data_IF_654773286632
#
_entry.id   IF_654773286632
#
_cell.length_a   1.000
_cell.length_b   1.000
_cell.length_c   1.000
_cell.angle_alpha   90.00
_cell.angle_beta   90.00
_cell.angle_gamma   90.00
#
_symmetry.space_group_name_H-M   'P 1'
#
loop_
_entity.id
_entity.type
_entity.pdbx_description
1 polymer ?
#
# COMPACT_ATOMS: atom_id res chain seq x y z
N UNK A 1 -0.47 18.39 -3.98
CA UNK A 1 -0.64 16.79 -3.85
C UNK A 1 -0.14 15.98 -2.85
N UNK A 2 0.88 16.31 -2.28
CA UNK A 2 1.60 15.06 -1.29
C UNK A 2 0.85 16.25 -0.06
N UNK A 3 0.61 17.25 -0.08
CA UNK A 3 0.19 18.35 1.05
C UNK A 3 -1.34 18.00 1.18
N UNK A 4 -2.46 18.03 0.30
CA UNK A 4 -3.61 17.26 -0.01
C UNK A 4 -3.96 16.46 0.66
N UNK A 5 -2.80 15.16 0.19
CA UNK A 5 -2.71 13.82 1.42
C UNK A 5 -3.02 14.14 2.90
N UNK A 6 -2.48 14.90 3.64
CA UNK A 6 -2.58 14.75 4.66
C UNK A 6 -3.15 15.69 5.27
N UNK A 7 -3.82 16.79 4.36
CA UNK A 7 -5.12 17.16 4.77
C UNK A 7 -6.72 16.20 4.32
N UNK A 8 -6.28 15.53 4.28
CA UNK A 8 -7.46 14.51 3.58
C UNK A 8 -7.22 13.42 4.52
N UNK A 9 -6.09 12.89 5.28
CA UNK A 9 -5.93 11.64 6.06
C UNK A 9 -6.31 12.48 7.89
N UNK A 10 -5.68 13.89 8.01
CA UNK A 10 -6.20 14.90 9.10
C UNK A 10 -8.16 14.76 8.88
N UNK A 11 -8.86 14.84 7.66
CA UNK A 11 -9.99 14.91 7.89
C UNK A 11 -10.73 13.60 8.17
N UNK A 12 -9.91 12.29 8.44
CA UNK A 12 -10.40 11.39 9.15
C UNK A 12 -11.61 11.08 10.28
N UNK A 13 -12.53 10.42 10.47
CA UNK A 13 -13.49 10.68 11.61
C UNK A 13 -12.89 10.51 12.78
N UNK A 14 -12.05 9.97 13.05
CA UNK A 14 -11.10 9.49 14.69
C UNK A 14 -9.47 9.81 14.14
N UNK A 15 -9.58 10.81 13.29
CA UNK A 15 -7.86 11.33 13.45
C UNK A 15 -7.24 11.76 14.54
N UNK A 16 -8.43 12.18 15.54
CA UNK A 16 -7.68 12.87 16.93
C UNK A 16 -7.64 11.76 17.68
N UNK A 17 -7.84 10.44 17.58
CA UNK A 17 -7.25 9.39 18.09
C UNK A 17 -5.72 9.31 17.92
N UNK A 18 -5.03 9.68 16.80
CA UNK A 18 -3.73 9.47 16.33
C UNK A 18 -3.08 11.10 16.59
N UNK A 19 -3.78 11.82 16.58
CA UNK A 19 -3.10 12.85 16.73
C UNK A 19 -2.33 13.46 18.49
N UNK A 20 -2.82 12.60 19.28
CA UNK A 20 -2.09 12.85 20.53
C UNK A 20 -0.89 11.67 20.39
N UNK A 21 -0.93 10.56 19.83
CA UNK A 21 -0.05 9.72 19.55
C UNK A 21 1.24 9.75 19.09
N UNK A 22 0.92 10.69 17.61
CA UNK A 22 1.48 11.04 16.69
C UNK A 22 2.35 12.11 16.69
N UNK A 23 2.03 12.81 17.51
CA UNK A 23 2.42 14.90 17.26
C UNK A 23 3.70 14.71 18.52
N UNK A 24 4.56 13.66 18.97
CA UNK A 24 5.71 13.62 19.48
C UNK A 24 6.33 12.50 18.81
N UNK A 25 6.19 12.18 17.66
CA UNK A 25 7.05 10.80 17.02
C UNK A 25 7.58 11.38 15.31
N UNK A 26 8.73 10.87 15.44
CA UNK A 26 9.04 11.26 14.16
C UNK A 26 8.06 10.07 13.49
N UNK A 27 8.39 10.61 12.32
CA UNK A 27 7.83 9.55 10.83
C UNK A 27 8.44 8.39 10.81
N UNK A 28 9.38 8.18 11.34
CA UNK A 28 10.04 6.48 11.84
C UNK A 28 9.84 6.20 12.87
N UNK A 29 9.28 6.59 13.60
CA UNK A 29 9.13 6.47 15.07
C UNK A 29 7.51 6.06 14.95
N UNK A 30 6.72 6.78 14.17
CA UNK A 30 5.26 6.26 14.17
C UNK A 30 5.41 5.03 13.32
N UNK A 31 6.39 4.85 12.25
CA UNK A 31 5.76 3.48 11.28
C UNK A 31 6.77 2.12 12.00
N UNK A 32 7.50 2.45 13.16
CA UNK A 32 8.47 1.32 13.67
C UNK A 32 7.36 1.09 15.23
N UNK A 33 6.70 2.00 15.15
CA UNK A 33 6.01 1.59 16.71
C UNK A 33 4.16 1.73 16.38
N UNK A 34 4.06 0.86 14.59
CA UNK A 34 2.83 1.49 14.93
C UNK A 34 1.89 -0.06 14.90
N UNK A 35 2.17 -1.64 15.48
CA UNK A 35 1.45 -1.69 16.17
C UNK A 35 0.93 -0.97 16.85
N UNK A 36 1.93 -0.68 18.11
CA UNK A 36 0.74 0.00 19.39
C UNK A 36 0.23 1.34 18.89
N UNK A 37 0.26 2.17 18.26
CA UNK A 37 -0.58 3.38 17.45
C UNK A 37 -1.78 2.71 16.55
N UNK A 38 -1.32 1.67 16.23
CA UNK A 38 -2.74 1.21 15.87
C UNK A 38 -4.09 0.35 16.84
N UNK A 39 -3.33 -0.30 17.77
CA UNK A 39 -4.06 -0.72 19.03
C UNK A 39 -4.77 0.25 19.80
N UNK A 40 -3.98 1.40 19.97
CA UNK A 40 -4.41 2.52 20.36
C UNK A 40 -4.93 2.90 20.11
N UNK A 41 -5.26 3.46 18.75
CA UNK A 41 -6.22 3.61 17.94
C UNK A 41 -7.73 3.26 17.84
N UNK A 42 -7.69 1.76 17.09
CA UNK A 42 -8.97 0.62 17.16
C UNK A 42 -9.23 1.05 18.55
N UNK A 43 -9.04 0.72 19.59
CA UNK A 43 -9.19 0.48 20.97
C UNK A 43 -9.94 1.92 21.20
N UNK A 44 -9.60 3.22 20.73
CA UNK A 44 -9.99 4.20 20.51
C UNK A 44 -11.66 4.82 19.81
N UNK A 45 -11.78 3.79 19.17
CA UNK A 45 -12.39 3.81 18.25
C UNK A 45 -13.80 2.60 18.68
N UNK A 46 -13.48 1.63 19.17
CA UNK A 46 -14.15 0.05 19.35
C UNK A 46 -15.17 1.19 20.57
N UNK A 47 -14.11 2.02 21.46
CA UNK A 47 -15.08 2.85 22.80
C UNK A 47 -15.95 3.39 22.51
N UNK A 48 -15.73 4.47 20.73
CA UNK A 48 -17.06 5.53 20.73
C UNK A 48 -18.16 4.52 20.14
N UNK A 49 -17.62 3.55 19.46
CA UNK A 49 -18.47 2.80 18.65
C UNK A 49 -19.74 1.89 19.94
N UNK A 50 -18.99 1.71 20.78
CA UNK A 50 -20.45 1.55 22.24
C UNK A 50 -20.73 2.29 22.68
N UNK A 51 -20.24 3.31 22.92
CA UNK A 51 -20.92 4.51 23.30
C UNK A 51 -22.10 5.13 22.74
N UNK A 52 -21.82 4.89 21.02
CA UNK A 52 -22.94 5.39 20.02
C UNK A 52 -23.76 4.70 19.79
N UNK A 53 -24.06 3.09 20.49
CA UNK A 53 -24.56 1.70 19.96
C UNK A 53 -24.34 1.55 18.92
N UNK A 54 -23.65 1.42 18.42
CA UNK A 54 -22.97 0.88 16.99
C UNK A 54 -22.14 -0.58 16.85
N UNK A 55 -22.31 -0.83 15.85
CA UNK A 55 -21.64 -2.35 15.68
C UNK A 55 -20.15 -2.04 15.93
N UNK A 56 -19.71 -2.80 16.84
CA UNK A 56 -18.32 -2.01 17.18
C UNK A 56 -17.29 -3.04 16.45
N UNK A 57 -17.80 -4.35 15.84
CA UNK A 57 -17.00 -5.80 15.00
C UNK A 57 -16.41 -4.82 13.75
N UNK A 58 -17.89 -4.22 13.15
CA UNK A 58 -17.59 -3.70 11.93
C UNK A 58 -16.80 -2.08 11.93
N UNK A 59 -17.26 -1.18 12.93
CA UNK A 59 -16.18 -0.23 13.25
C UNK A 59 -14.98 -0.60 13.90
N UNK A 60 -14.12 -2.11 14.15
CA UNK A 60 -13.22 -2.27 14.34
C UNK A 60 -12.32 -2.50 12.68
N UNK A 61 -13.17 -3.39 12.14
CA UNK A 61 -12.60 -4.01 10.84
C UNK A 61 -12.83 -2.35 10.00
N UNK A 62 -13.34 -1.74 9.97
CA UNK A 62 -13.23 -0.38 8.68
C UNK A 62 -11.85 0.34 9.25
N UNK A 63 -12.18 0.71 10.47
CA UNK A 63 -10.84 1.66 11.38
C UNK A 63 -9.49 1.31 10.85
N UNK A 64 -9.13 -0.33 11.18
CA UNK A 64 -7.96 -0.72 11.14
C UNK A 64 -7.36 -0.90 9.99
N UNK A 65 -8.53 -1.09 8.63
CA UNK A 65 -7.45 -0.87 7.26
C UNK A 65 -7.52 0.21 6.71
N UNK A 66 -8.15 1.25 7.21
CA UNK A 66 -8.44 2.61 6.47
C UNK A 66 -7.01 3.26 7.40
N UNK A 67 -7.02 2.84 8.75
CA UNK A 67 -5.99 4.01 9.57
C UNK A 67 -4.82 3.59 8.88
N UNK A 68 -4.45 2.13 9.33
CA UNK A 68 -2.84 1.43 8.56
C UNK A 68 -2.49 2.32 7.03
N UNK A 69 -3.76 1.97 6.33
CA UNK A 69 -3.26 3.10 4.87
C UNK A 69 -2.47 4.45 5.26
N UNK A 70 -3.63 5.08 6.36
CA UNK A 70 -3.42 6.77 6.41
C UNK A 70 -2.40 6.62 7.51
N UNK A 71 -1.74 5.91 8.37
CA UNK A 71 -0.40 6.26 9.13
C UNK A 71 0.55 6.11 8.11
N UNK A 72 0.66 4.92 7.28
CA UNK A 72 1.46 4.69 6.50
C UNK A 72 2.30 5.77 5.27
N UNK A 73 1.01 6.49 4.77
CA UNK A 73 1.14 7.64 3.79
C UNK A 73 0.82 8.88 4.46
N UNK A 74 0.77 8.83 5.47
CA UNK A 74 1.10 9.98 6.73
C UNK A 74 2.52 10.25 6.86
N UNK A 75 3.27 8.85 7.20
CA UNK A 75 4.83 9.06 8.19
C UNK A 75 5.23 9.49 6.71
N UNK A 76 4.95 9.34 5.06
CA UNK A 76 5.79 8.75 4.34
C UNK A 76 5.96 9.76 3.26
N UNK A 77 4.52 10.69 3.12
CA UNK A 77 4.46 11.50 2.36
C UNK A 77 5.19 12.92 1.85
N UNK A 78 5.62 13.68 2.93
CA UNK A 78 6.93 14.15 3.35
C UNK A 78 8.53 14.04 2.79
N UNK A 79 8.33 12.63 3.22
CA UNK A 79 9.99 12.33 2.74
C UNK A 79 9.89 12.26 1.31
N UNK A 80 8.78 11.64 0.42
CA UNK A 80 8.56 11.49 -1.05
C UNK A 80 8.74 12.98 -1.75
N UNK A 81 7.56 13.66 -0.91
CA UNK A 81 8.00 15.09 -2.15
C UNK A 81 9.91 15.68 -1.62
N UNK A 82 9.96 15.36 -0.82
CA UNK A 82 12.08 16.25 -0.40
C UNK A 82 12.23 15.12 -1.41
N UNK A 83 12.47 13.67 -2.19
CA UNK A 83 12.89 13.28 -3.13
C UNK A 83 12.15 13.85 -4.24
N UNK A 84 11.22 14.16 -4.30
CA UNK A 84 10.59 14.23 -6.15
C UNK A 84 9.59 13.50 -6.53
N UNK A 85 8.89 12.65 -5.36
CA UNK A 85 7.86 11.40 -6.14
C UNK A 85 7.16 12.20 -5.16
N UNK A 86 5.69 11.61 -6.26
CA UNK A 86 4.04 12.03 -5.32
C UNK A 86 3.65 10.43 -4.72
N UNK A 87 2.95 11.31 -3.83
CA UNK A 87 2.39 10.06 -3.15
C UNK A 87 0.47 10.18 -3.54
N UNK A 88 0.19 8.82 -4.39
CA UNK A 88 -1.42 9.01 -4.08
C UNK A 88 -1.77 7.72 -2.98
N UNK A 89 -3.09 8.13 -1.97
CA UNK A 89 -3.67 7.42 -1.40
C UNK A 89 -5.17 6.91 -2.19
N UNK A 90 -5.34 6.05 -3.11
CA UNK A 90 -5.93 6.10 -3.71
C UNK A 90 -6.30 4.43 -3.86
N UNK A 91 -7.36 3.73 -3.75
CA UNK A 91 -7.64 2.37 -4.90
C UNK A 91 -8.19 2.59 -6.24
N UNK A 92 -8.52 3.77 -6.48
CA UNK A 92 -9.41 4.13 -7.90
C UNK A 92 -8.16 4.90 -8.97
N UNK A 93 -7.38 4.44 -9.31
CA UNK A 93 -6.02 4.59 -10.00
C UNK A 93 -6.89 5.44 -11.32
N UNK A 94 -7.44 5.01 -11.74
CA UNK A 94 -8.41 5.20 -12.97
C UNK A 94 -8.94 6.95 -13.25
N UNK A 95 -9.16 7.38 -11.90
CA UNK A 95 -9.55 8.80 -11.51
C UNK A 95 -8.67 9.46 -11.05
N UNK A 96 -7.06 8.84 -11.39
CA UNK A 96 -6.22 9.70 -11.21
C UNK A 96 -5.14 10.30 -12.29
N UNK A 97 -4.22 10.87 -12.63
CA UNK A 97 -2.54 11.12 -13.78
C UNK A 97 -2.11 10.04 -13.65
N UNK A 98 -2.37 9.08 -13.04
CA UNK A 98 -1.85 7.28 -13.54
C UNK A 98 -2.79 6.55 -14.62
N UNK A 99 -4.18 6.66 -14.59
CA UNK A 99 -4.79 6.45 -15.11
C UNK A 99 -4.55 5.69 -17.04
N UNK A 100 -3.47 5.90 -17.33
CA UNK A 100 -3.37 6.07 -18.68
C UNK A 100 -1.80 4.81 -18.33
N UNK A 101 -1.26 5.17 -17.11
CA UNK A 101 0.41 4.48 -17.54
C UNK A 101 0.11 3.07 -16.63
N UNK A 102 -1.15 2.78 -15.61
CA UNK A 102 -1.48 1.18 -14.76
C UNK A 102 -2.01 0.97 -15.91
N UNK A 103 -1.88 -0.24 -16.02
CA UNK A 103 -3.06 -1.74 -16.34
C UNK A 103 -4.26 -1.37 -16.37
N UNK A 104 -5.37 -1.39 -16.25
CA UNK A 104 -6.85 -2.12 -15.94
C UNK A 104 -6.99 -3.39 -16.44
N UNK A 105 -7.42 -4.17 -16.06
CA UNK A 105 -7.89 -5.22 -16.93
C UNK A 105 -10.07 -5.66 -16.89
N UNK A 106 -9.56 -5.87 -17.73
CA UNK A 106 -11.46 -6.05 -18.88
C UNK A 106 -12.26 -5.35 -19.43
N UNK A 107 -13.22 -5.18 -19.89
CA UNK A 107 -13.88 -4.62 -21.30
C UNK A 107 -15.29 -3.83 -20.66
N UNK A 108 -15.40 -2.86 -21.69
CA UNK A 108 -16.87 -2.30 -21.11
C UNK A 108 -16.89 -1.88 -19.72
N UNK A 109 -18.42 -2.58 -19.01
CA UNK A 109 -18.79 -2.65 -17.71
C UNK A 109 -18.25 -3.08 -16.62
N UNK A 110 -16.82 -4.00 -16.92
CA UNK A 110 -16.00 -4.80 -15.98
C UNK A 110 -14.52 -4.57 -15.72
N UNK A 111 -14.35 -3.06 -15.37
CA UNK A 111 -13.42 -2.69 -15.55
C UNK A 111 -12.21 -3.02 -13.97
N UNK A 112 -11.51 -3.93 -13.97
CA UNK A 112 -10.88 -4.63 -12.56
C UNK A 112 -9.49 -3.34 -12.46
N UNK A 113 -9.49 -2.33 -11.44
CA UNK A 113 -8.21 -1.69 -10.79
C UNK A 113 -7.28 -2.13 -10.12
N UNK A 114 -6.21 -2.13 -9.94
CA UNK A 114 -5.06 -2.66 -9.37
C UNK A 114 -5.39 -2.12 -7.35
N UNK A 115 -4.52 -3.52 -7.11
CA UNK A 115 -5.53 -3.28 -5.64
C UNK A 115 -4.02 -2.46 -5.10
N UNK A 116 -4.21 -1.20 -5.05
CA UNK A 116 -3.83 -0.17 -4.67
C UNK A 116 -3.81 0.79 -3.70
N UNK A 117 -2.82 0.87 -2.68
CA UNK A 117 -3.77 1.70 -1.00
C UNK A 117 -2.83 2.52 -1.22
N UNK A 118 -1.62 2.69 -1.63
CA UNK A 118 -0.69 3.69 -1.40
C UNK A 118 -0.01 3.44 -2.81
N UNK A 119 0.63 5.00 -3.46
CA UNK A 119 1.42 4.62 -5.00
C UNK A 119 2.59 6.10 -4.90
N UNK A 120 3.36 5.49 -4.87
CA UNK A 120 4.44 6.39 -4.84
C UNK A 120 4.94 6.53 -6.41
N UNK A 121 5.43 7.57 -7.33
CA UNK A 121 5.82 7.68 -8.71
C UNK A 121 6.51 9.12 -8.65
N UNK A 122 7.21 9.02 -9.46
CA UNK A 122 8.12 10.21 -10.15
C UNK A 122 7.11 11.02 -11.50
N UNK A 123 6.84 12.16 -11.21
CA UNK A 123 5.87 12.94 -12.39
C UNK A 123 6.56 12.68 -13.36
N UNK A 124 7.64 13.08 -13.67
CA UNK A 124 8.91 13.22 -14.62
C UNK A 124 9.30 11.94 -15.29
N UNK A 125 8.74 11.11 -14.96
CA UNK A 125 8.75 10.01 -15.73
C UNK A 125 10.03 8.80 -15.31
N UNK A 126 9.78 7.52 -14.32
CA UNK A 126 10.11 6.69 -13.69
C UNK A 126 9.73 5.48 -13.84
N UNK A 127 10.27 4.42 -12.18
CA UNK A 127 9.09 3.63 -12.18
C UNK A 127 7.88 3.98 -11.19
N UNK A 128 6.97 3.06 -11.07
CA UNK A 128 5.57 3.57 -10.21
C UNK A 128 5.94 2.23 -8.96
N UNK A 129 5.51 2.71 -7.96
CA UNK A 129 5.74 1.72 -6.63
C UNK A 129 4.40 1.82 -6.04
N UNK A 130 3.66 0.49 -6.10
CA UNK A 130 2.40 0.22 -5.64
C UNK A 130 2.44 -0.53 -4.32
N UNK A 131 2.13 -0.03 -3.34
CA UNK A 131 1.92 -0.88 -1.55
C UNK A 131 0.34 -0.57 -1.81
N UNK A 132 0.26 -2.61 -1.27
CA UNK A 132 -1.20 -3.07 -0.92
C UNK A 132 -1.22 -3.39 0.40
N UNK A 133 -1.66 -2.30 1.26
CA UNK A 133 -1.86 -2.58 2.33
C UNK A 133 -2.76 -2.93 3.32
N UNK A 134 -2.81 -4.36 3.77
CA UNK A 134 -3.11 -5.68 4.67
C UNK A 134 -2.74 -5.26 6.50
N UNK A 135 -3.98 -5.37 6.62
CA UNK A 135 -4.20 -5.54 8.23
C UNK A 135 -3.57 -7.20 8.88
N UNK A 136 -3.62 -8.65 7.72
CA UNK A 136 -3.33 -9.61 7.85
C UNK A 136 -3.23 -10.32 6.40
N UNK A 137 -2.56 -11.29 6.32
CA UNK A 137 -2.40 -12.24 5.48
C UNK A 137 -3.37 -13.16 5.23
N UNK A 138 -4.59 -13.02 4.00
CA UNK A 138 -5.44 -14.38 4.34
C UNK A 138 -5.40 -14.12 2.60
N UNK A 139 -7.01 -14.54 1.77
CA UNK A 139 -7.56 -14.49 0.62
C UNK A 139 -7.03 -12.89 0.20
N UNK A 140 -6.38 -12.19 0.65
CA UNK A 140 -6.27 -10.42 0.21
C UNK A 140 -5.14 -10.27 -0.28
N UNK A 141 -3.82 -11.03 0.73
CA UNK A 141 -2.91 -11.07 0.06
C UNK A 141 -2.70 -11.80 -1.78
N UNK A 142 -3.92 -13.01 -2.00
CA UNK A 142 -3.93 -13.49 -3.06
C UNK A 142 -4.63 -12.59 -4.21
N UNK A 143 -5.35 -11.93 -3.61
CA UNK A 143 -5.62 -10.69 -4.64
C UNK A 143 -4.71 -9.63 -4.81
N UNK A 144 -4.15 -9.39 -4.20
CA UNK A 144 -2.64 -8.53 -4.80
C UNK A 144 -1.80 -8.94 -5.07
N UNK A 145 -1.34 -10.68 -4.97
CA UNK A 145 -0.27 -11.26 -6.09
C UNK A 145 -0.78 -11.46 -7.31
N UNK A 146 -2.43 -11.75 -7.37
CA UNK A 146 -2.48 -11.52 -8.69
C UNK A 146 -2.50 -10.39 -9.36
N UNK A 147 -2.26 -9.37 -8.77
CA UNK A 147 -2.37 -7.98 -9.75
C UNK A 147 -0.63 -8.07 -9.89
N UNK A 148 0.43 -8.14 -8.93
CA UNK A 148 1.69 -8.37 -9.69
C UNK A 148 1.57 -9.65 -10.71
N UNK A 149 1.25 -10.71 -10.84
CA UNK A 149 1.07 -11.45 -12.21
C UNK A 149 0.68 -10.65 -13.46
N UNK A 150 -0.44 -10.15 -13.10
CA UNK A 150 -1.09 -9.22 -14.03
C UNK A 150 0.32 -8.00 -14.81
N UNK A 151 0.43 -7.28 -13.97
CA UNK A 151 1.76 -6.37 -14.36
C UNK A 151 2.94 -7.09 -14.95
N UNK A 152 2.83 -8.20 -14.38
CA UNK A 152 4.01 -9.27 -15.28
C UNK A 152 3.68 -9.58 -16.88
N UNK A 153 2.55 -10.07 -16.90
CA UNK A 153 1.93 -10.37 -17.69
C UNK A 153 1.83 -9.37 -19.01
N UNK A 154 1.06 -8.38 -18.40
CA UNK A 154 0.95 -7.17 -19.02
C UNK A 154 1.65 -6.55 -19.82
N UNK A 155 3.22 -6.95 -19.28
CA UNK A 155 4.88 -5.93 -19.91
C UNK A 155 5.35 -7.22 -20.85
N UNK A 156 5.19 -8.64 -20.46
CA UNK A 156 5.58 -9.46 -21.05
C UNK A 156 5.73 -9.52 -22.59
N UNK A 157 6.38 -9.48 -23.61
CA UNK A 157 6.29 -9.53 -24.80
C UNK A 157 6.78 -11.45 -25.16
N UNK A 158 5.68 -11.56 -25.64
CA UNK A 158 5.79 -13.09 -26.28
C UNK A 158 5.24 -13.31 -28.12
N UNK A 159 5.90 -13.76 -28.59
CA UNK A 159 5.72 -14.25 -29.40
C UNK A 159 4.81 -15.18 -30.37
N UNK A 160 4.54 -16.20 -29.54
CA UNK A 160 3.67 -17.51 -29.23
C UNK A 160 2.58 -17.14 -29.49
N UNK A 161 1.42 -17.61 -30.72
CA UNK A 161 0.57 -17.17 -30.69
C UNK A 161 -0.67 -18.32 -29.32
N UNK A 162 -0.16 -19.00 -29.15
CA UNK A 162 -0.57 -19.85 -27.53
C UNK A 162 -0.41 -19.07 -26.26
N UNK A 163 0.59 -18.09 -26.04
CA UNK A 163 0.77 -17.61 -25.31
C UNK A 163 -0.10 -17.10 -24.09
N UNK A 164 -0.27 -17.19 -22.45
CA UNK A 164 -1.28 -17.10 -22.06
C UNK A 164 -1.59 -15.61 -21.56
N UNK A 165 -0.27 -14.65 -22.08
CA UNK A 165 -0.74 -13.02 -22.02
C UNK A 165 -1.38 -12.85 -23.30
N UNK A 166 -1.77 -13.31 -24.13
CA UNK A 166 -2.66 -13.34 -25.11
C UNK A 166 -4.15 -13.23 -24.91
N UNK A 167 -4.41 -13.91 -23.91
CA UNK A 167 -5.87 -14.41 -23.34
C UNK A 167 -6.43 -13.30 -22.13
N UNK A 168 -5.73 -12.24 -22.20
CA UNK A 168 -5.87 -10.97 -21.24
C UNK A 168 -6.29 -9.82 -21.98
N UNK A 169 -7.27 -9.02 -21.88
CA UNK A 169 -7.07 -7.43 -22.62
C UNK A 169 -6.88 -6.51 -21.70
N UNK A 170 -6.41 -5.81 -21.66
CA UNK A 170 -5.17 -4.38 -20.71
C UNK A 170 -5.31 -3.66 -21.51
N UNK A 171 -5.59 -2.31 -21.21
CA UNK A 171 -5.88 -0.90 -21.29
C UNK A 171 -4.82 -0.18 -20.65
N UNK A 172 -3.86 0.56 -21.50
CA UNK A 172 -2.84 1.57 -20.99
C UNK A 172 -1.73 1.54 -21.26
N UNK A 173 -1.21 2.79 -22.11
CA UNK A 173 0.57 2.98 -21.81
C UNK A 173 1.48 2.19 -20.94
N UNK A 174 1.69 1.18 -21.37
CA UNK A 174 2.62 0.32 -20.44
C UNK A 174 3.96 0.97 -20.72
N UNK A 175 4.36 2.13 -20.72
CA UNK A 175 6.10 2.61 -20.72
C UNK A 175 6.87 2.65 -19.51
N UNK A 176 6.03 2.55 -18.35
CA UNK A 176 6.66 2.76 -17.22
C UNK A 176 7.01 1.05 -16.84
N UNK A 177 8.12 1.18 -15.64
CA UNK A 177 7.98 -0.13 -14.74
C UNK A 177 7.69 0.30 -13.31
N UNK A 178 6.61 -0.82 -13.53
CA UNK A 178 5.43 -1.00 -12.11
C UNK A 178 6.10 -1.92 -11.29
N UNK A 179 6.19 -1.75 -9.91
CA UNK A 179 6.81 -2.32 -8.77
C UNK A 179 5.94 -2.60 -8.10
N UNK A 180 5.38 -4.05 -7.53
CA UNK A 180 4.37 -4.15 -6.65
C UNK A 180 4.87 -4.57 -5.28
N UNK A 181 4.38 -3.92 -4.26
CA UNK A 181 4.78 -4.43 -3.07
C UNK A 181 3.85 -4.79 -1.63
N UNK A 182 3.65 -4.80 -0.63
CA UNK A 182 2.52 -5.13 0.49
C UNK A 182 3.47 -4.28 1.67
N UNK A 183 2.42 -3.88 2.60
CA UNK A 183 2.49 -3.68 3.99
C UNK A 183 1.72 -4.27 4.59
N UNK A 184 1.97 -4.24 5.99
CA UNK A 184 1.24 -5.34 6.86
C UNK A 184 1.56 -4.71 8.16
N UNK A 185 0.57 -4.44 9.27
CA UNK A 185 0.40 -4.41 10.68
C UNK A 185 0.59 -6.20 11.12
N UNK A 186 0.23 -7.11 10.65
CA UNK A 186 0.71 -8.59 10.84
C UNK A 186 0.45 -8.75 12.05
N UNK A 187 -0.89 -8.73 12.14
CA UNK A 187 -1.82 -8.86 13.47
C UNK A 187 -1.98 -10.19 14.08
N UNK A 188 -1.71 -10.97 12.98
CA UNK A 188 -1.82 -12.80 12.84
C UNK A 188 -0.65 -13.08 12.71
N UNK A 189 0.73 -12.68 12.81
CA UNK A 189 1.85 -13.14 12.33
C UNK A 189 1.80 -14.24 11.33
N UNK A 190 0.99 -13.48 10.33
CA UNK A 190 1.06 -14.35 9.11
C UNK A 190 2.61 -14.04 8.01
N UNK A 191 3.23 -13.31 8.02
CA UNK A 191 4.65 -12.88 7.57
C UNK A 191 5.36 -14.08 7.00
N UNK A 192 5.27 -15.55 8.04
CA UNK A 192 5.80 -16.47 7.72
C UNK A 192 5.96 -17.41 6.24
N UNK A 193 4.49 -16.85 5.44
CA UNK A 193 4.18 -17.79 4.24
C UNK A 193 5.22 -17.05 3.39
N UNK A 194 6.41 -17.61 3.20
CA UNK A 194 7.58 -17.22 2.36
C UNK A 194 7.04 -17.22 0.72
N UNK A 195 6.27 -18.23 0.35
CA UNK A 195 5.96 -18.53 -0.87
C UNK A 195 5.06 -17.31 -1.75
N UNK A 196 3.88 -16.49 -0.74
CA UNK A 196 3.69 -15.23 -1.53
C UNK A 196 4.08 -13.94 -1.31
N UNK A 197 4.93 -14.19 -0.21
CA UNK A 197 5.72 -12.83 0.10
C UNK A 197 6.77 -12.61 -1.07
N UNK A 198 7.66 -13.92 -1.41
CA UNK A 198 8.65 -13.82 -2.55
C UNK A 198 7.79 -13.81 -3.79
N UNK A 199 6.68 -13.36 -3.93
CA UNK A 199 5.91 -12.76 -5.50
C UNK A 199 6.11 -11.65 -5.47
N UNK A 200 6.12 -10.82 -4.36
CA UNK A 200 6.36 -9.17 -4.98
C UNK A 200 7.48 -8.53 -4.60
N UNK A 201 7.89 -7.67 -5.60
CA UNK A 201 9.12 -7.37 -5.62
C UNK A 201 9.52 -6.56 -4.11
N UNK A 202 8.81 -6.23 -3.44
CA UNK A 202 9.02 -5.94 -2.27
C UNK A 202 8.16 -6.09 -1.01
N UNK A 203 8.58 -5.56 0.39
CA UNK A 203 7.09 -6.04 1.44
C UNK A 203 7.64 -5.55 2.82
N UNK A 204 6.69 -4.93 3.51
CA UNK A 204 7.16 -4.50 5.09
C UNK A 204 5.78 -4.84 5.74
N UNK A 205 6.77 -5.11 6.69
CA UNK A 205 5.66 -5.45 8.36
C UNK A 205 6.90 -5.30 9.66
N UNK A 206 6.35 -4.48 10.42
CA UNK A 206 7.18 -4.60 11.91
C UNK A 206 7.67 -5.78 12.76
N UNK A 207 6.99 -6.84 12.52
CA UNK A 207 7.50 -8.17 12.66
C UNK A 207 8.67 -8.57 11.95
N UNK A 208 9.13 -8.38 10.93
CA UNK A 208 10.45 -8.60 10.17
C UNK A 208 11.70 -8.24 10.46
N UNK A 209 12.59 -9.04 10.76
CA UNK A 209 13.88 -8.38 11.33
C UNK A 209 14.85 -8.30 9.84
N UNK A 210 15.48 -7.19 9.69
CA UNK A 210 16.41 -6.93 8.45
C UNK A 210 17.15 -8.18 7.87
N UNK A 211 16.76 -8.75 6.91
CA UNK A 211 18.24 -9.84 6.65
C UNK A 211 17.10 -11.35 6.64
N UNK A 212 15.80 -11.70 7.04
CA UNK A 212 14.77 -12.48 7.25
C UNK A 212 14.27 -12.93 6.45
N UNK A 213 13.41 -12.22 5.69
CA UNK A 213 12.31 -12.93 4.58
C UNK A 213 12.64 -12.19 3.12
N UNK A 214 13.77 -12.26 2.57
CA UNK A 214 14.14 -12.16 1.34
C UNK A 214 13.61 -10.64 0.64
N UNK A 215 12.26 -10.40 0.49
CA UNK A 215 11.80 -9.04 -0.26
C UNK A 215 11.41 -8.07 0.70
N UNK A 216 11.32 -8.82 1.97
CA UNK A 216 10.38 -8.00 3.14
C UNK A 216 11.49 -7.68 4.10
N UNK A 217 10.71 -6.29 4.63
CA UNK A 217 11.95 -5.29 5.45
C UNK A 217 11.08 -5.23 6.96
N UNK A 218 11.73 -4.61 7.67
CA UNK A 218 11.40 -3.71 8.62
C UNK A 218 10.44 -2.38 7.95
N UNK A 219 9.36 -1.99 8.50
CA UNK A 219 7.94 -1.44 8.27
C UNK A 219 8.84 0.29 8.07
N UNK A 220 9.55 0.81 8.86
CA UNK A 220 10.49 1.74 8.97
C UNK A 220 11.36 1.95 7.72
N UNK A 221 11.98 0.77 7.29
CA UNK A 221 12.82 0.78 6.17
C UNK A 221 12.31 1.23 4.96
N UNK A 222 10.85 1.68 5.12
CA UNK A 222 10.30 2.22 3.77
C UNK A 222 10.77 3.22 3.55
N UNK A 223 10.89 4.06 4.65
CA UNK A 223 11.20 5.92 4.83
C UNK A 223 12.47 5.30 4.07
N UNK A 224 13.93 4.76 4.49
CA UNK A 224 14.96 4.73 3.65
C UNK A 224 15.06 4.37 2.26
N UNK A 225 14.02 3.43 2.15
CA UNK A 225 13.64 3.12 0.89
C UNK A 225 13.09 4.01 -0.32
N UNK A 226 12.43 4.99 0.12
CA UNK A 226 11.85 6.63 -0.56
C UNK A 226 12.92 7.24 -0.60
N UNK A 227 13.44 7.53 0.78
CA UNK A 227 14.72 8.62 0.74
C UNK A 227 16.12 8.29 -0.47
N UNK A 228 16.25 6.83 -0.42
CA UNK A 228 16.80 6.26 -1.55
C UNK A 228 16.33 6.35 -3.18
N UNK A 229 15.26 6.63 -3.41
CA UNK A 229 14.45 6.44 -4.50
C UNK A 229 14.27 5.12 -4.71
N UNK A 230 14.05 3.92 -3.86
CA UNK A 230 14.41 3.08 -4.44
C UNK A 230 15.66 2.01 -4.66
N UNK A 231 16.33 2.48 -5.19
CA UNK A 231 17.66 2.06 -5.06
C UNK A 231 18.58 1.03 -4.56
N UNK A 232 18.47 -0.13 -4.78
CA UNK A 232 19.24 -1.50 -3.69
C UNK A 232 17.76 -2.56 -3.72
N UNK A 233 16.50 -2.50 -3.88
CA UNK A 233 15.10 -3.41 -3.69
C UNK A 233 14.88 -3.46 -5.31
N UNK A 234 14.97 -2.54 -6.28
CA UNK A 234 14.63 -3.33 -7.43
C UNK A 234 16.17 -2.87 -8.55
#
# INVERSE_FOLDING_TARGET
MNQDVKSRIERYKYWDIFDEAIAKKTNREILRDIETVMDSAVDGVTERARKEGKDVSQARVNAAGKYFQALVSYATVDIAEENDLKLLHSKELGSTELSDVVPTVGEDETVLSPDSDIVYYDPSGGPIFIISCKTSFRERMAQSGMWKILFEVATHSCSDPNCPTHGYSFSGDFEREIHMGFATVDFYDDVGSKDIVEMFDFGYSPTVAAGESGTAYPIESLIDHIDNRWEGIV
#
